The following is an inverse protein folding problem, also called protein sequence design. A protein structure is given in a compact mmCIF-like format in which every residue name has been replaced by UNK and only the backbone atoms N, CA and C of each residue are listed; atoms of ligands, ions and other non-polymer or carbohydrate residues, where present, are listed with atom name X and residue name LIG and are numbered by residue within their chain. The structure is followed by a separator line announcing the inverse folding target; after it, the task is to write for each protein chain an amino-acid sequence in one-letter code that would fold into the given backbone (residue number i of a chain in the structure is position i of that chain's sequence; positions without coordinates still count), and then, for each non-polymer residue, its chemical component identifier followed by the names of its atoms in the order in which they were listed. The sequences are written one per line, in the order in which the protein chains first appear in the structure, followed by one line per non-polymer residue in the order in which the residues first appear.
data_IF_219855232306
#
_entry.id   IF_219855232306
#
_cell.length_a   1.000
_cell.length_b   1.000
_cell.length_c   1.000
_cell.angle_alpha   90.00
_cell.angle_beta   90.00
_cell.angle_gamma   90.00
#
_symmetry.space_group_name_H-M   'P 1'
#
loop_
_entity.id
_entity.type
_entity.pdbx_description
1 polymer ?
#
# COMPACT_ATOMS: atom_id res chain seq x y z
N UNK A 1 -1.64 -10.50 13.78
CA UNK A 1 -2.35 -9.03 14.04
C UNK A 1 -2.46 -8.90 12.57
N UNK A 2 -3.96 -7.49 13.16
CA UNK A 2 -4.29 -6.61 11.86
C UNK A 2 -2.87 -5.71 11.57
N UNK A 3 -2.04 -5.68 12.01
CA UNK A 3 -0.58 -5.39 11.66
C UNK A 3 0.44 -5.90 11.21
N UNK A 4 0.28 -7.46 10.83
CA UNK A 4 1.66 -8.27 10.73
C UNK A 4 1.68 -8.25 9.08
N UNK A 5 2.77 -8.46 8.32
CA UNK A 5 2.98 -8.74 7.22
C UNK A 5 2.13 -10.01 6.83
N UNK A 6 1.80 -9.74 5.57
CA UNK A 6 0.77 -10.85 4.78
C UNK A 6 1.64 -11.13 3.41
N UNK A 7 3.09 -10.74 3.18
CA UNK A 7 3.48 -11.14 1.88
C UNK A 7 4.44 -12.27 2.16
N UNK A 8 5.13 -12.06 3.60
CA UNK A 8 6.06 -13.19 3.98
C UNK A 8 5.57 -14.93 4.68
N UNK A 9 6.34 -15.59 4.42
CA UNK A 9 6.09 -17.12 5.38
C UNK A 9 7.02 -17.18 6.82
N UNK A 10 5.88 -17.53 7.61
CA UNK A 10 6.59 -17.51 8.85
C UNK A 10 7.85 -18.08 9.41
N UNK A 11 9.09 -18.47 8.26
CA UNK A 11 10.32 -18.89 8.79
C UNK A 11 10.98 -18.27 8.08
N UNK A 12 10.44 -17.05 7.65
CA UNK A 12 11.76 -16.00 6.67
C UNK A 12 12.02 -15.16 7.35
N UNK A 13 13.67 -15.31 7.15
CA UNK A 13 14.70 -14.54 8.56
C UNK A 13 14.62 -12.99 7.60
N UNK A 14 13.93 -12.45 6.54
CA UNK A 14 14.64 -11.33 6.30
C UNK A 14 12.38 -10.37 6.71
N UNK A 15 11.89 -11.67 7.68
CA UNK A 15 9.91 -10.78 7.87
C UNK A 15 9.95 -11.14 9.20
N UNK A 16 11.05 -10.12 10.36
CA UNK A 16 10.69 -10.31 11.96
C UNK A 16 9.38 -10.26 12.20
N UNK A 17 8.43 -10.06 11.47
CA UNK A 17 7.13 -9.85 12.20
C UNK A 17 6.07 -11.43 11.67
N UNK A 18 6.58 -12.04 10.93
CA UNK A 18 6.12 -13.23 10.74
C UNK A 18 7.20 -14.37 11.31
N UNK A 19 8.30 -13.81 11.34
CA UNK A 19 9.64 -15.20 12.05
C UNK A 19 8.79 -15.00 14.03
N UNK A 20 8.72 -13.49 14.88
CA UNK A 20 7.79 -13.76 16.04
C UNK A 20 6.44 -13.93 15.79
N UNK A 21 5.65 -13.87 14.64
CA UNK A 21 4.16 -14.38 14.74
C UNK A 21 4.28 -15.74 14.90
N UNK A 22 5.39 -16.76 14.02
CA UNK A 22 5.19 -18.38 13.83
C UNK A 22 6.25 -18.54 15.49
N UNK A 23 6.58 -18.01 16.13
CA UNK A 23 7.33 -18.03 17.20
C UNK A 23 5.94 -17.57 18.53
N UNK A 24 5.10 -16.96 18.06
CA UNK A 24 4.04 -17.11 19.28
C UNK A 24 2.93 -18.26 18.72
N UNK A 25 2.86 -18.62 18.15
CA UNK A 25 2.10 -19.74 17.23
C UNK A 25 2.57 -21.23 17.98
N UNK A 26 3.95 -21.32 17.65
CA UNK A 26 4.84 -22.24 18.12
C UNK A 26 4.05 -22.57 20.09
N UNK A 27 4.55 -21.41 20.50
CA UNK A 27 3.89 -21.39 22.14
C UNK A 27 2.81 -21.37 22.15
N UNK A 28 1.65 -20.82 21.94
CA UNK A 28 0.57 -21.04 22.16
C UNK A 28 0.41 -22.71 21.46
N UNK A 29 0.77 -23.82 20.64
CA UNK A 29 1.03 -25.45 20.91
C UNK A 29 1.44 -25.86 21.72
N UNK A 30 2.56 -25.37 22.38
CA UNK A 30 3.04 -26.46 23.70
C UNK A 30 2.28 -25.86 24.71
N UNK A 31 1.10 -24.84 24.78
CA UNK A 31 0.61 -24.41 25.92
C UNK A 31 -0.63 -25.68 25.75
N UNK A 32 -1.54 -25.70 24.64
CA UNK A 32 -2.70 -26.13 24.05
C UNK A 32 -2.71 -27.01 22.70
N UNK A 33 -3.22 -28.57 23.35
CA UNK A 33 -3.08 -29.00 22.07
C UNK A 33 -4.42 -28.50 20.54
N UNK A 34 -5.37 -27.62 21.29
CA UNK A 34 -6.28 -27.37 20.32
C UNK A 34 -6.47 -26.15 19.88
N UNK A 35 -5.19 -25.46 19.24
CA UNK A 35 -4.85 -24.23 18.75
C UNK A 35 -5.07 -24.18 16.76
N UNK A 36 -6.49 -23.46 16.77
CA UNK A 36 -7.11 -23.19 15.50
C UNK A 36 -6.73 -21.67 15.27
N UNK A 37 -6.75 -21.56 13.60
CA UNK A 37 -6.18 -19.69 13.25
C UNK A 37 -7.54 -19.66 13.10
N UNK A 38 -7.81 -18.23 13.55
CA UNK A 38 -9.20 -17.42 12.77
C UNK A 38 -7.95 -16.64 11.61
N UNK A 39 -8.01 -16.76 11.02
CA UNK A 39 -6.71 -16.30 9.54
C UNK A 39 -7.85 -15.46 8.57
N UNK A 40 -7.40 -14.37 7.55
CA UNK A 40 -7.92 -13.94 6.49
C UNK A 40 -7.46 -14.28 5.28
N UNK A 41 -8.51 -14.96 4.51
CA UNK A 41 -7.58 -15.44 3.02
C UNK A 41 -8.29 -14.56 2.34
N UNK A 42 -7.64 -13.53 2.52
CA UNK A 42 -6.96 -12.32 1.64
C UNK A 42 -6.03 -11.48 2.50
N UNK A 43 -5.16 -10.62 0.96
CA UNK A 43 -3.93 -10.14 2.24
C UNK A 43 -3.72 -8.89 2.39
N UNK A 44 -4.59 -8.37 1.90
CA UNK A 44 -4.70 -6.37 2.00
C UNK A 44 -6.06 -6.17 2.35
N UNK A 45 -6.20 -5.68 3.22
CA UNK A 45 -7.52 -5.20 4.54
C UNK A 45 -7.72 -4.04 3.42
N UNK A 46 -6.87 -3.01 3.22
CA UNK A 46 -7.00 -1.99 2.12
C UNK A 46 -6.52 -2.60 1.40
N UNK A 47 -6.78 -2.34 0.06
CA UNK A 47 -6.65 -2.84 -1.31
C UNK A 47 -7.01 -1.85 -2.37
N UNK A 48 -5.75 -2.12 -3.75
CA UNK A 48 -6.29 -1.29 -4.87
C UNK A 48 -6.31 -2.64 -5.48
N UNK A 49 -6.63 -3.88 -4.99
CA UNK A 49 -6.86 -5.43 -5.65
C UNK A 49 -5.78 -5.30 -6.67
N UNK A 50 -4.73 -5.70 -6.69
CA UNK A 50 -3.23 -5.79 -7.44
C UNK A 50 -3.32 -7.77 -7.06
N UNK A 51 -2.66 -8.31 -7.98
CA UNK A 51 -1.93 -9.68 -8.20
C UNK A 51 -1.33 -9.75 -7.11
N UNK A 52 -1.80 -10.98 -5.83
CA UNK A 52 -0.74 -11.35 -5.12
C UNK A 52 -1.19 -12.71 -4.67
N UNK A 53 -0.22 -13.85 -5.72
CA UNK A 53 -0.45 -14.75 -5.79
C UNK A 53 0.50 -15.29 -4.12
N UNK A 54 0.18 -16.68 -3.80
CA UNK A 54 0.61 -17.10 -2.65
C UNK A 54 1.05 -18.30 -2.19
N UNK A 55 1.41 -18.94 -3.56
CA UNK A 55 1.25 -20.74 -3.69
C UNK A 55 2.35 -20.84 -2.70
N UNK A 56 3.58 -20.23 -3.02
CA UNK A 56 5.12 -20.31 -2.17
C UNK A 56 5.01 -20.39 -1.00
N UNK A 57 4.50 -19.44 -0.27
CA UNK A 57 4.30 -18.79 0.93
C UNK A 57 3.60 -19.91 1.84
N UNK A 58 2.22 -20.60 0.68
CA UNK A 58 1.55 -21.66 1.48
C UNK A 58 2.08 -22.94 1.49
N UNK A 59 3.02 -22.93 0.48
CA UNK A 59 3.79 -24.58 0.58
C UNK A 59 4.78 -24.56 1.71
N UNK A 60 5.45 -23.26 2.15
CA UNK A 60 6.16 -23.07 3.33
C UNK A 60 5.72 -23.00 4.88
N UNK A 61 4.32 -22.16 4.41
CA UNK A 61 3.79 -21.98 6.06
C UNK A 61 3.05 -23.04 6.15
N UNK A 62 2.59 -23.80 5.45
CA UNK A 62 1.41 -25.02 6.14
C UNK A 62 2.03 -26.47 6.57
N UNK A 63 3.37 -26.74 5.99
CA UNK A 63 4.24 -27.97 6.61
C UNK A 63 4.26 -27.62 8.46
N UNK A 64 4.68 -25.99 8.09
CA UNK A 64 5.10 -25.91 9.64
C UNK A 64 4.22 -25.47 10.70
N UNK A 65 2.82 -24.83 10.41
CA UNK A 65 1.61 -25.57 11.32
C UNK A 65 1.21 -26.29 11.69
N UNK A 66 1.58 -27.41 10.60
CA UNK A 66 1.14 -28.64 11.45
C UNK A 66 2.02 -29.08 12.10
N UNK A 67 3.26 -29.22 11.77
CA UNK A 67 4.42 -29.48 12.49
C UNK A 67 4.50 -28.96 14.19
N UNK A 68 4.31 -27.68 13.76
CA UNK A 68 4.00 -27.12 15.33
C UNK A 68 2.58 -27.19 15.92
N UNK A 69 2.04 -27.95 15.84
CA UNK A 69 0.39 -28.45 16.38
C UNK A 69 -1.04 -27.95 16.26
N UNK A 70 -0.99 -27.04 15.51
CA UNK A 70 -2.08 -26.41 14.50
C UNK A 70 -3.18 -27.64 14.03
N UNK A 71 -4.29 -27.50 14.48
CA UNK A 71 -5.27 -28.19 13.75
C UNK A 71 -6.27 -27.82 13.12
N UNK A 72 -6.42 -26.57 12.55
CA UNK A 72 -7.49 -25.80 11.46
C UNK A 72 -7.40 -24.52 11.52
N UNK A 73 -8.23 -23.51 10.70
CA UNK A 73 -8.36 -22.97 10.33
C UNK A 73 -9.84 -22.51 10.51
N UNK A 74 -9.89 -21.12 10.47
CA UNK A 74 -12.05 -20.43 10.46
C UNK A 74 -11.18 -18.93 9.66
N UNK A 75 -11.54 -19.58 8.42
CA UNK A 75 -10.82 -18.37 7.67
C UNK A 75 -12.16 -17.53 7.38
N UNK A 76 -11.72 -16.17 7.33
CA UNK A 76 -12.76 -14.80 6.98
C UNK A 76 -12.43 -14.36 4.97
N UNK A 77 -13.01 -14.45 4.07
CA UNK A 77 -12.79 -14.15 3.06
C UNK A 77 -13.97 -13.29 2.25
N UNK A 78 -12.98 -12.80 1.13
CA UNK A 78 -13.99 -12.19 -0.34
C UNK A 78 -14.02 -12.48 -1.30
N UNK A 79 -14.81 -12.66 -1.95
CA UNK A 79 -15.00 -13.27 -3.29
C UNK A 79 -14.39 -12.11 -4.74
N UNK A 80 -12.80 -11.64 -4.25
CA UNK A 80 -11.92 -11.52 -5.09
C UNK A 80 -10.72 -11.91 -5.49
N UNK A 81 -10.89 -13.11 -6.41
CA UNK A 81 -10.11 -14.50 -6.43
C UNK A 81 -8.81 -13.74 -7.67
N UNK A 82 -9.18 -12.60 -8.32
CA UNK A 82 -8.36 -11.84 -9.06
C UNK A 82 -7.27 -10.90 -8.34
N UNK A 83 -6.98 -11.03 -7.28
CA UNK A 83 -6.52 -10.27 -6.13
C UNK A 83 -5.63 -11.69 -5.91
N UNK A 84 -5.43 -12.69 -5.03
CA UNK A 84 -4.78 -13.59 -4.51
C UNK A 84 -4.56 -14.68 -5.73
N UNK A 85 -5.26 -14.78 -6.80
CA UNK A 85 -4.93 -15.75 -7.96
C UNK A 85 -5.50 -17.01 -7.34
N UNK A 86 -6.27 -17.79 -8.68
CA UNK A 86 -6.97 -18.80 -8.23
C UNK A 86 -6.56 -20.36 -7.81
N UNK A 87 -4.79 -20.05 -8.32
CA UNK A 87 -3.82 -21.22 -7.57
C UNK A 87 -3.87 -21.35 -6.29
N UNK A 88 -3.31 -20.12 -5.83
CA UNK A 88 -3.00 -20.16 -3.82
C UNK A 88 -4.32 -20.49 -3.70
N UNK A 89 -5.63 -20.61 -4.04
CA UNK A 89 -7.00 -21.00 -3.40
C UNK A 89 -7.52 -22.80 -3.53
N UNK A 90 -6.45 -22.77 -4.91
CA UNK A 90 -6.52 -24.21 -4.66
C UNK A 90 -5.66 -24.76 -3.93
N UNK A 91 -4.04 -24.40 -4.32
CA UNK A 91 -3.38 -24.77 -3.07
C UNK A 91 -3.24 -24.74 -1.80
N UNK A 92 -4.11 -24.16 -1.43
CA UNK A 92 -4.51 -23.83 -0.27
C UNK A 92 -5.22 -24.68 -0.01
N UNK A 93 -6.59 -25.07 -0.43
CA UNK A 93 -7.49 -25.95 -0.07
C UNK A 93 -7.07 -27.55 -0.09
N UNK A 94 -6.10 -27.78 -0.83
CA UNK A 94 -5.20 -29.10 -0.76
C UNK A 94 -4.53 -28.97 0.62
N UNK A 95 -3.70 -28.08 1.16
CA UNK A 95 -2.89 -27.97 2.32
C UNK A 95 -3.64 -28.04 3.31
N UNK A 96 -5.08 -27.54 3.65
CA UNK A 96 -5.90 -27.49 4.63
C UNK A 96 -6.23 -29.16 4.76
N UNK A 97 -6.12 -29.73 4.10
CA UNK A 97 -6.74 -31.32 3.81
C UNK A 97 -5.30 -32.19 4.21
N UNK A 98 -3.91 -31.92 3.60
CA UNK A 98 -2.76 -32.58 3.73
C UNK A 98 -1.88 -31.25 3.49
N UNK A 99 -1.51 -31.05 4.65
CA UNK A 99 -0.10 -30.37 5.24
C UNK A 99 1.07 -30.58 4.47
N UNK A 100 1.08 -31.95 4.04
CA UNK A 100 2.94 -32.71 3.56
C UNK A 100 2.31 -32.66 1.66
N UNK A 101 0.97 -32.26 1.52
CA UNK A 101 0.59 -32.17 -0.19
C UNK A 101 1.80 -31.69 -1.02
N UNK A 102 2.39 -32.36 -2.27
CA UNK A 102 3.13 -32.11 -2.76
C UNK A 102 2.54 -31.01 -3.83
N UNK A 103 3.19 -29.77 -3.46
CA UNK A 103 2.44 -28.23 -4.35
C UNK A 103 3.01 -28.12 -5.64
N UNK A 104 4.14 -28.54 -5.78
CA UNK A 104 4.75 -28.83 -7.43
C UNK A 104 3.90 -29.60 -8.03
N UNK A 105 3.70 -30.71 -7.88
CA UNK A 105 2.77 -31.78 -8.50
C UNK A 105 1.10 -31.18 -8.85
N UNK A 106 0.52 -30.60 -7.82
CA UNK A 106 -0.60 -29.53 -7.48
C UNK A 106 -0.44 -28.27 -8.54
N UNK A 107 0.63 -27.98 -8.83
CA UNK A 107 0.60 -26.25 -9.54
C UNK A 107 0.90 -26.99 -11.24
N UNK A 108 1.35 -28.34 -10.98
CA UNK A 108 1.87 -28.62 -12.81
C UNK A 108 0.56 -28.87 -13.45
N UNK A 109 -0.03 -29.87 -12.49
CA UNK A 109 -1.25 -30.44 -12.54
C UNK A 109 -2.60 -29.17 -12.73
N UNK A 110 -2.45 -28.15 -11.81
CA UNK A 110 -3.29 -27.21 -12.47
C UNK A 110 -3.54 -26.26 -13.45
N UNK A 111 -1.97 -25.63 -13.60
CA UNK A 111 -1.49 -25.26 -15.00
C UNK A 111 -1.62 -25.55 -16.12
N UNK A 112 -1.24 -27.06 -16.55
CA UNK A 112 -1.99 -27.79 -17.49
C UNK A 112 -3.36 -27.67 -17.87
N UNK A 113 -4.15 -28.00 -16.75
CA UNK A 113 -5.85 -28.35 -16.82
C UNK A 113 -6.30 -26.89 -17.09
N UNK A 114 -5.98 -25.69 -16.78
CA UNK A 114 -6.24 -24.70 -16.68
C UNK A 114 -6.05 -23.75 -17.69
N UNK A 115 -4.75 -23.97 -18.31
CA UNK A 115 -4.40 -22.94 -19.14
C UNK A 115 -3.81 -23.85 -20.40
N UNK A 116 -4.02 -25.46 -20.60
CA UNK A 116 -3.65 -26.20 -21.48
C UNK A 116 -1.83 -25.69 -21.94
N UNK A 117 -1.86 -25.86 -23.68
CA UNK A 117 -0.64 -25.20 -24.41
C UNK A 117 0.02 -24.06 -23.58
N UNK A 118 -0.89 -23.17 -22.67
CA UNK A 118 -0.37 -22.10 -22.92
C UNK A 118 -0.24 -21.78 -21.11
N UNK A 119 0.17 -23.20 -20.44
CA UNK A 119 0.51 -23.49 -18.86
C UNK A 119 1.39 -22.75 -18.89
N UNK A 120 2.77 -23.23 -18.93
CA UNK A 120 4.10 -22.48 -19.01
C UNK A 120 4.27 -21.35 -18.98
N UNK A 121 3.68 -20.16 -20.23
CA UNK A 121 3.90 -18.88 -20.09
C UNK A 121 3.69 -18.24 -18.52
N UNK A 122 2.14 -18.73 -18.34
CA UNK A 122 0.95 -18.34 -17.17
C UNK A 122 1.91 -18.92 -15.72
N UNK A 123 2.23 -20.27 -15.64
CA UNK A 123 3.40 -20.69 -14.78
C UNK A 123 4.07 -19.13 -14.18
N UNK A 124 4.89 -18.96 -15.26
CA UNK A 124 5.96 -18.06 -15.41
C UNK A 124 5.75 -16.42 -15.09
N UNK A 125 4.56 -16.35 -15.31
CA UNK A 125 3.50 -14.92 -15.26
C UNK A 125 3.44 -14.99 -13.77
N UNK A 126 2.87 -16.01 -12.83
CA UNK A 126 2.30 -16.03 -11.41
C UNK A 126 3.99 -15.95 -10.58
N UNK A 127 4.90 -16.94 -11.07
CA UNK A 127 5.85 -17.04 -10.71
C UNK A 127 7.31 -15.88 -10.43
N UNK A 128 6.93 -15.03 -11.65
CA UNK A 128 7.48 -13.26 -11.62
C UNK A 128 7.27 -12.66 -10.51
N UNK A 129 6.05 -12.88 -9.81
CA UNK A 129 4.67 -11.94 -9.23
C UNK A 129 5.78 -12.63 -8.02
N UNK A 130 5.45 -13.65 -7.72
CA UNK A 130 5.97 -14.27 -6.61
C UNK A 130 7.23 -13.91 -6.37
N UNK A 131 8.13 -13.94 -6.87
CA UNK A 131 9.19 -13.90 -7.29
C UNK A 131 9.67 -12.40 -6.91
N UNK A 132 9.28 -11.01 -7.09
CA UNK A 132 8.78 -9.96 -6.51
C UNK A 132 8.09 -9.61 -5.23
N UNK A 133 7.34 -10.43 -5.04
CA UNK A 133 6.72 -10.56 -3.44
C UNK A 133 8.00 -10.94 -2.26
N UNK A 134 8.90 -12.14 -2.73
CA UNK A 134 8.88 -12.60 -1.38
C UNK A 134 10.74 -12.06 -1.84
N UNK A 135 11.16 -11.28 -2.47
CA UNK A 135 12.71 -10.88 -2.82
C UNK A 135 12.11 -8.67 -2.07
N UNK A 136 10.91 -8.89 -2.01
CA UNK A 136 10.85 -7.36 -1.53
C UNK A 136 11.38 -7.48 -0.13
N UNK A 137 12.01 -6.01 0.64
CA UNK A 137 12.24 -5.86 1.67
C UNK A 137 11.79 -5.83 2.55
N UNK A 138 9.83 -5.34 2.14
CA UNK A 138 8.53 -4.66 2.31
C UNK A 138 8.12 -5.62 3.49
N UNK A 139 7.21 -5.04 4.89
CA UNK A 139 6.56 -5.73 5.39
C UNK A 139 5.38 -4.42 5.66
N UNK A 140 4.32 -4.96 5.16
CA UNK A 140 2.85 -4.79 5.23
C UNK A 140 1.90 -5.35 5.51
N UNK A 141 0.07 -4.61 5.21
CA UNK A 141 -0.42 -5.48 5.37
C UNK A 141 -1.76 -4.48 4.51
N UNK A 142 -1.43 -3.33 4.19
CA UNK A 142 -2.18 -2.13 3.19
C UNK A 142 -1.20 -2.27 2.02
N UNK A 143 -2.02 -1.94 1.18
CA UNK A 143 -1.99 -1.66 -0.54
C UNK A 143 -0.56 -0.60 -0.66
N UNK A 144 -0.51 0.41 -0.16
CA UNK A 144 0.65 0.99 -0.11
C UNK A 144 1.73 0.60 0.05
N UNK A 145 2.21 -0.32 0.51
CA UNK A 145 3.40 -1.34 0.34
C UNK A 145 3.46 -1.36 -1.08
N UNK A 146 2.59 -1.91 -1.79
CA UNK A 146 2.54 -2.87 -3.00
C UNK A 146 3.34 -2.12 -4.14
N UNK A 147 2.90 -0.58 -4.54
CA UNK A 147 3.97 -0.20 -5.32
C UNK A 147 5.46 0.12 -5.36
N UNK A 148 5.97 -0.23 -4.39
CA UNK A 148 7.46 -0.57 -4.01
C UNK A 148 7.90 -2.38 -4.30
N UNK A 149 6.30 -3.07 -4.14
CA UNK A 149 6.86 -4.38 -5.12
C UNK A 149 6.56 -4.90 -6.32
N UNK A 150 6.44 -3.99 -6.89
CA UNK A 150 5.65 -3.77 -8.44
C UNK A 150 6.30 -3.06 -8.95
N UNK A 151 7.74 -3.32 -9.31
CA UNK A 151 8.28 -2.50 -9.91
C UNK A 151 8.29 -2.19 -11.28
N UNK A 152 8.72 -1.24 -12.03
CA UNK A 152 8.64 -0.75 -13.18
C UNK A 152 9.30 -2.13 -14.76
N UNK A 153 10.37 -2.75 -13.80
CA UNK A 153 11.37 -4.11 -14.28
C UNK A 153 10.26 -4.97 -14.32
N UNK A 154 9.64 -5.41 -13.10
CA UNK A 154 8.39 -6.45 -12.77
C UNK A 154 7.45 -6.58 -14.07
N UNK A 155 6.93 -4.92 -14.40
CA UNK A 155 5.88 -5.00 -15.43
C UNK A 155 5.98 -5.05 -16.56
N UNK A 156 7.47 -4.92 -17.12
CA UNK A 156 8.07 -5.29 -18.20
C UNK A 156 8.56 -6.50 -18.60
N UNK A 157 8.20 -7.29 -17.28
CA UNK A 157 9.01 -9.19 -17.54
C UNK A 157 7.09 -9.70 -17.74
N UNK A 158 6.07 -9.51 -17.39
CA UNK A 158 4.99 -9.82 -17.29
C UNK A 158 4.41 -9.75 -18.56
N UNK A 159 4.34 -8.78 -19.47
CA UNK A 159 3.77 -8.32 -20.61
C UNK A 159 4.39 -9.27 -21.77
N UNK A 160 5.61 -9.81 -22.27
CA UNK A 160 5.76 -10.78 -23.18
C UNK A 160 5.55 -12.15 -22.53
N UNK A 161 5.15 -12.40 -21.31
CA UNK A 161 4.86 -13.56 -20.54
C UNK A 161 3.46 -13.90 -20.99
N UNK A 162 2.53 -12.94 -20.78
CA UNK A 162 1.18 -13.06 -21.16
C UNK A 162 0.78 -12.76 -22.44
N UNK A 163 1.69 -12.63 -23.25
CA UNK A 163 1.43 -12.58 -24.95
C UNK A 163 1.99 -13.66 -25.46
N UNK A 164 3.03 -14.12 -24.86
CA UNK A 164 3.35 -16.04 -24.89
C UNK A 164 1.81 -16.89 -25.05
N UNK A 165 1.05 -16.63 -23.63
CA UNK A 165 0.16 -17.10 -23.06
C UNK A 165 -1.27 -17.19 -24.37
N UNK A 166 -1.34 -16.28 -24.53
CA UNK A 166 -2.64 -15.27 -25.73
C UNK A 166 -1.88 -16.32 -26.94
N UNK A 167 -0.72 -16.37 -27.65
CA UNK A 167 -0.71 -16.90 -28.54
C UNK A 167 -0.40 -18.36 -28.32
N UNK A 168 -0.39 -19.06 -27.01
CA UNK A 168 -0.45 -20.35 -26.99
C UNK A 168 -2.01 -20.88 -26.43
N UNK A 169 -2.75 -20.33 -26.34
CA UNK A 169 -4.27 -20.72 -25.73
C UNK A 169 -5.13 -21.60 -26.77
N UNK A 170 -5.19 -22.49 -26.58
CA UNK A 170 -5.22 -23.51 -28.27
C UNK A 170 -6.99 -23.96 -27.99
N UNK A 171 -7.56 -23.39 -26.70
CA UNK A 171 -8.86 -23.45 -26.51
C UNK A 171 -10.11 -22.63 -26.04
N UNK A 172 -11.00 -22.72 -26.05
CA UNK A 172 -11.79 -21.37 -25.69
C UNK A 172 -11.77 -21.08 -24.52
N UNK A 173 -11.32 -22.73 -23.89
CA UNK A 173 -11.41 -22.03 -22.35
C UNK A 173 -10.08 -21.84 -21.86
N UNK A 174 -9.09 -21.75 -22.40
CA UNK A 174 -7.54 -21.62 -21.98
C UNK A 174 -7.69 -19.98 -22.99
N UNK A 175 -8.48 -19.73 -23.42
CA UNK A 175 -8.12 -18.13 -24.51
C UNK A 175 -8.87 -17.23 -23.34
N UNK A 176 -10.08 -17.76 -22.82
CA UNK A 176 -11.06 -16.91 -21.90
C UNK A 176 -10.42 -16.91 -20.40
N UNK A 177 -9.46 -17.80 -19.90
CA UNK A 177 -8.70 -17.95 -18.56
C UNK A 177 -7.44 -16.79 -18.86
N UNK A 178 -6.78 -17.18 -19.63
CA UNK A 178 -5.27 -15.97 -20.29
C UNK A 178 -6.04 -14.21 -20.38
N UNK A 179 -7.26 -14.55 -20.70
CA UNK A 179 -8.15 -12.56 -20.84
C UNK A 179 -8.00 -12.66 -19.90
N UNK A 180 -8.54 -13.17 -18.75
CA UNK A 180 -8.76 -12.78 -17.33
C UNK A 180 -7.89 -11.86 -16.95
N UNK A 181 -6.53 -13.15 -16.73
CA UNK A 181 -4.88 -12.59 -16.41
C UNK A 181 -4.81 -11.30 -17.12
N UNK A 182 -5.30 -11.25 -18.72
CA UNK A 182 -4.81 -9.99 -19.69
C UNK A 182 -5.45 -8.66 -18.58
N UNK A 183 -6.88 -8.68 -18.32
CA UNK A 183 -7.68 -8.14 -17.48
C UNK A 183 -6.61 -7.24 -16.08
N UNK A 184 -6.46 -8.58 -15.22
CA UNK A 184 -5.54 -8.34 -14.44
C UNK A 184 -4.40 -7.82 -14.59
N UNK A 185 -3.84 -7.94 -15.33
CA UNK A 185 -2.41 -6.73 -15.57
C UNK A 185 -2.73 -5.66 -16.14
N UNK A 186 -3.49 -5.77 -17.21
CA UNK A 186 -3.78 -3.91 -17.16
C UNK A 186 -4.65 -3.41 -15.71
N UNK A 187 -5.31 -3.88 -15.09
CA UNK A 187 -5.75 -3.21 -13.72
C UNK A 187 -4.09 -2.94 -12.40
N UNK A 188 -3.45 -3.96 -12.75
CA UNK A 188 -2.29 -3.43 -11.94
C UNK A 188 -1.34 -2.55 -13.00
N UNK A 189 -1.42 -2.33 -14.06
CA UNK A 189 -1.07 -1.50 -14.65
C UNK A 189 -1.34 0.13 -14.73
N UNK A 190 -2.71 0.45 -14.27
CA UNK A 190 -3.67 1.30 -14.31
C UNK A 190 -3.62 1.65 -12.51
N UNK A 191 -3.83 0.83 -11.65
CA UNK A 191 -2.98 1.12 -10.08
C UNK A 191 -1.99 1.68 -9.99
N UNK A 192 -0.63 1.33 -10.85
CA UNK A 192 0.68 1.64 -10.54
C UNK A 192 0.70 3.35 -11.10
N UNK A 193 0.32 3.47 -12.19
CA UNK A 193 -0.60 4.70 -12.92
C UNK A 193 -1.02 6.11 -11.93
N UNK A 194 -1.73 5.20 -11.42
CA UNK A 194 -2.96 5.93 -10.38
C UNK A 194 -1.72 6.24 -9.41
N UNK A 195 -1.00 5.43 -8.72
CA UNK A 195 -0.17 5.62 -7.39
C UNK A 195 1.32 6.93 -8.00
N UNK A 196 1.69 6.57 -9.39
CA UNK A 196 2.61 7.67 -9.98
C UNK A 196 1.93 9.12 -9.90
N UNK A 197 0.71 9.29 -10.73
CA UNK A 197 -0.29 10.00 -10.51
C UNK A 197 -0.58 10.83 -9.42
N UNK A 198 -0.75 10.28 -8.38
CA UNK A 198 -0.66 10.74 -6.87
C UNK A 198 0.64 11.06 -6.45
N UNK A 199 1.83 10.36 -6.65
CA UNK A 199 2.92 10.98 -6.36
C UNK A 199 3.16 12.46 -6.77
N UNK A 200 2.65 12.33 -8.21
CA UNK A 200 2.92 14.11 -8.52
C UNK A 200 1.76 15.25 -8.49
N UNK A 201 1.23 14.91 -7.65
CA UNK A 201 0.20 15.58 -7.08
C UNK A 201 -0.97 15.86 -8.98
N UNK A 202 -1.27 14.86 -9.60
CA UNK A 202 -1.90 15.11 -10.71
C UNK A 202 -3.11 14.32 -10.00
N UNK A 203 -4.12 14.75 -9.46
CA UNK A 203 -4.71 13.93 -9.28
C UNK A 203 -6.00 13.88 -9.86
N UNK A 204 -6.37 14.68 -10.91
CA UNK A 204 -7.50 14.56 -12.04
C UNK A 204 -7.20 12.98 -12.94
N UNK A 205 -5.85 13.28 -13.15
CA UNK A 205 -5.07 11.78 -13.90
C UNK A 205 -5.24 10.39 -12.86
N UNK A 206 -5.09 10.77 -11.45
CA UNK A 206 -4.98 9.60 -10.62
C UNK A 206 -6.72 9.04 -10.57
N UNK A 207 -7.35 9.95 -10.20
CA UNK A 207 -9.35 9.45 -10.75
C UNK A 207 -9.43 8.89 -12.26
N UNK A 208 -9.31 9.35 -13.05
CA UNK A 208 -8.87 8.72 -14.34
C UNK A 208 -8.57 7.29 -14.25
N UNK A 209 -7.25 7.04 -13.68
CA UNK A 209 -6.56 6.11 -14.23
C UNK A 209 -7.30 4.75 -12.76
N UNK A 210 -8.38 5.57 -11.59
CA UNK A 210 -9.08 4.68 -10.56
C UNK A 210 -10.54 4.19 -12.03
N UNK A 211 -10.93 5.03 -12.42
CA UNK A 211 -12.01 4.79 -13.32
C UNK A 211 -11.51 3.91 -14.23
N UNK A 212 -10.62 3.49 -14.86
CA UNK A 212 -9.82 2.58 -15.19
C UNK A 212 -9.57 1.16 -14.63
N UNK A 213 -9.23 1.35 -13.89
CA UNK A 213 -9.61 -0.03 -12.98
C UNK A 213 -11.12 -0.36 -12.73
N UNK A 214 -11.51 0.42 -12.19
CA UNK A 214 -13.36 -0.09 -12.49
C UNK A 214 -13.71 -0.47 -13.36
N UNK A 215 -13.27 0.13 -14.24
CA UNK A 215 -13.88 -0.16 -15.78
C UNK A 215 -13.45 -2.20 -16.48
N UNK A 216 -12.32 -1.81 -16.01
CA UNK A 216 -11.32 -3.28 -16.20
C UNK A 216 -11.98 -4.55 -15.36
N UNK A 217 -12.61 -3.91 -14.33
CA UNK A 217 -12.97 -4.85 -13.03
C UNK A 217 -14.76 -5.33 -13.44
N UNK A 218 -15.30 -4.26 -14.06
CA UNK A 218 -16.55 -4.92 -14.88
C UNK A 218 -16.84 -5.42 -15.93
N UNK A 219 -15.23 -5.71 -17.06
CA UNK A 219 -14.79 -6.23 -18.13
C UNK A 219 -14.90 -7.83 -17.39
N UNK A 220 -13.61 -8.07 -16.29
CA UNK A 220 -13.55 -9.48 -15.85
C UNK A 220 -14.62 -9.62 -15.13
N UNK A 221 -15.32 -9.29 -14.44
CA UNK A 221 -16.93 -9.76 -13.79
C UNK A 221 -17.32 -10.57 -15.05
N UNK A 222 -17.36 -9.37 -16.13
CA UNK A 222 -18.37 -9.96 -17.05
C UNK A 222 -18.08 -11.66 -18.16
N UNK A 223 -16.47 -11.61 -17.78
CA UNK A 223 -16.35 -12.63 -18.27
C UNK A 223 -16.92 -14.10 -17.19
N UNK A 224 -16.82 -13.81 -15.69
CA UNK A 224 -16.91 -14.84 -15.01
C UNK A 224 -16.75 -14.03 -13.28
N UNK A 225 -18.24 -13.80 -12.79
CA UNK A 225 -18.73 -13.37 -11.90
C UNK A 225 -17.52 -13.67 -10.27
N UNK A 226 -16.93 -14.98 -10.54
CA UNK A 226 -16.35 -15.97 -9.72
C UNK A 226 -14.69 -15.01 -9.78
N UNK A 227 -14.51 -14.74 -10.63
CA UNK A 227 -12.96 -13.75 -10.53
C UNK A 227 -13.28 -12.38 -9.27
N UNK A 228 -13.79 -11.62 -10.27
CA UNK A 228 -14.52 -10.12 -8.93
C UNK A 228 -15.76 -10.21 -8.92
N UNK A 229 -16.49 -9.30 -8.15
CA UNK A 229 -17.84 -8.59 -8.69
C UNK A 229 -17.41 -7.02 -9.17
N UNK A 230 -18.38 -6.29 -9.71
CA UNK A 230 -18.07 -5.53 -10.85
C UNK A 230 -18.25 -3.89 -9.36
N UNK A 231 -18.63 -4.07 -8.53
CA UNK A 231 -18.56 -2.83 -7.75
C UNK A 231 -17.88 -3.11 -6.31
N UNK A 232 -17.83 -1.81 -5.33
CA UNK A 232 -17.54 -2.34 -4.25
C UNK A 232 -18.59 -1.91 -2.75
N UNK A 233 -19.71 -2.06 -3.18
CA UNK A 233 -20.78 -2.31 -2.11
C UNK A 233 -20.63 -3.57 -1.20
N UNK A 234 -19.95 -3.17 -0.37
CA UNK A 234 -19.21 -3.27 1.17
C UNK A 234 -19.41 -4.78 1.01
N UNK A 235 -20.49 -5.59 2.34
CA UNK A 235 -21.10 -6.57 2.29
C UNK A 235 -20.68 -7.82 0.85
N UNK A 236 -21.62 -7.50 -0.24
CA UNK A 236 -21.97 -8.24 -1.35
C UNK A 236 -20.35 -8.61 -2.00
N UNK A 237 -19.16 -6.96 -2.45
CA UNK A 237 -18.44 -7.12 -3.35
C UNK A 237 -17.03 -7.67 -2.46
N UNK A 238 -17.03 -8.01 -0.82
CA UNK A 238 -16.04 -7.70 0.31
C UNK A 238 -15.09 -7.05 0.49
N UNK A 239 -15.58 -5.50 -0.40
CA UNK A 239 -14.55 -4.50 0.16
C UNK A 239 -14.95 -3.80 1.22
N UNK A 240 -14.91 -3.69 2.37
CA UNK A 240 -15.04 -3.05 3.53
C UNK A 240 -14.46 -2.09 4.13
N UNK A 241 -13.25 -1.89 3.61
CA UNK A 241 -12.37 -0.26 3.88
C UNK A 241 -12.06 0.53 2.36
N UNK A 242 -11.36 1.34 2.47
CA UNK A 242 -10.90 2.10 1.20
C UNK A 242 -10.46 1.58 -0.17
N UNK A 243 -11.65 1.74 -0.85
CA UNK A 243 -11.94 1.04 -1.94
C UNK A 243 -11.21 2.32 -3.06
N UNK A 244 -11.16 1.55 -4.66
CA UNK A 244 -10.81 2.11 -6.03
C UNK A 244 -12.08 3.04 -6.13
N UNK A 245 -13.04 3.08 -5.91
CA UNK A 245 -14.29 3.82 -6.13
C UNK A 245 -14.21 5.14 -5.35
N UNK A 246 -13.92 4.82 -3.51
CA UNK A 246 -13.50 5.49 -2.83
C UNK A 246 -12.23 6.52 -3.29
N UNK A 247 -10.93 6.11 -3.83
CA UNK A 247 -9.72 6.67 -4.06
C UNK A 247 -10.16 7.68 -5.37
N UNK A 248 -11.30 7.39 -6.24
CA UNK A 248 -11.57 8.12 -7.22
C UNK A 248 -12.53 9.82 -6.83
N UNK A 249 -13.17 9.10 -5.93
CA UNK A 249 -14.04 10.74 -5.25
C UNK A 249 -13.10 11.14 -4.62
N UNK A 250 -11.89 10.93 -3.91
CA UNK A 250 -11.17 11.81 -3.36
C UNK A 250 -10.11 12.62 -4.12
N UNK A 251 -10.09 11.90 -4.97
CA UNK A 251 -8.63 12.22 -6.07
C UNK A 251 -9.42 13.32 -6.91
N UNK A 252 -10.59 13.24 -6.91
CA UNK A 252 -11.67 14.60 -7.67
C UNK A 252 -11.61 15.47 -6.56
N UNK A 253 -12.43 15.78 -5.72
CA UNK A 253 -11.98 16.14 -4.30
C UNK A 253 -10.62 16.85 -4.21
N UNK A 254 -9.52 16.37 -4.37
CA UNK A 254 -8.30 16.90 -4.39
C UNK A 254 -8.16 18.03 -6.04
N UNK A 255 -8.23 17.27 -7.16
CA UNK A 255 -8.56 17.90 -7.90
C UNK A 255 -9.19 19.01 -8.13
N UNK A 256 -10.55 19.16 -7.48
CA UNK A 256 -11.44 20.04 -7.98
C UNK A 256 -11.11 21.34 -6.98
N UNK A 257 -10.15 21.14 -5.42
CA UNK A 257 -9.11 22.02 -4.48
C UNK A 257 -8.11 23.04 -5.52
N UNK A 258 -7.59 22.21 -6.49
CA UNK A 258 -6.34 22.69 -6.98
C UNK A 258 -6.97 23.52 -8.08
N UNK A 259 -8.30 22.81 -9.16
CA UNK A 259 -8.07 23.74 -10.61
C UNK A 259 -9.56 24.74 -10.41
N UNK A 260 -9.90 25.41 -8.95
CA UNK A 260 -10.10 26.39 -9.12
C UNK A 260 -12.10 26.54 -8.67
N UNK A 261 -12.54 24.70 -8.55
CA UNK A 261 -13.79 24.32 -8.53
C UNK A 261 -14.35 24.99 -7.25
N UNK A 262 -13.45 23.94 -6.08
CA UNK A 262 -13.79 24.49 -4.36
C UNK A 262 -12.52 24.77 -4.00
N UNK A 263 -11.48 25.14 -4.78
CA UNK A 263 -10.40 25.94 -4.08
C UNK A 263 -9.44 26.42 -5.58
N UNK A 264 -8.39 26.95 -4.84
CA UNK A 264 -7.18 27.46 -5.92
C UNK A 264 -5.78 27.24 -5.18
N UNK A 265 -5.06 26.21 -6.17
CA UNK A 265 -4.39 26.06 -6.02
C UNK A 265 -2.93 27.27 -6.14
N UNK A 266 -2.41 27.44 -4.41
CA UNK A 266 -1.17 28.19 -4.26
C UNK A 266 0.26 27.97 -4.70
N UNK A 267 0.46 27.14 -4.44
CA UNK A 267 1.77 26.52 -4.26
C UNK A 267 1.74 24.88 -3.99
N UNK A 268 2.66 24.03 -4.48
CA UNK A 268 3.24 22.62 -4.27
C UNK A 268 3.92 22.94 -3.56
N UNK A 269 3.82 22.66 -2.35
CA UNK A 269 5.43 21.88 -1.59
C UNK A 269 6.52 21.23 -2.32
N UNK A 270 7.89 20.87 -2.13
CA UNK A 270 8.86 20.10 -2.83
C UNK A 270 8.17 18.92 -2.37
N UNK A 271 8.66 17.76 -3.30
CA UNK A 271 9.11 16.43 -3.21
C UNK A 271 9.75 15.68 -2.18
N UNK A 272 10.97 16.58 -1.92
CA UNK A 272 12.31 16.47 -0.37
C UNK A 272 11.90 17.27 -0.01
N UNK A 273 11.89 16.99 1.64
CA UNK A 273 12.17 17.71 2.53
C UNK A 273 13.40 17.62 3.42
N UNK A 274 13.81 18.22 4.48
CA UNK A 274 14.81 18.26 5.68
C UNK A 274 14.05 17.18 6.86
N UNK A 275 14.88 16.01 7.04
CA UNK A 275 14.22 14.94 7.95
C UNK A 275 15.28 14.96 9.11
N UNK A 276 14.87 14.66 10.08
CA UNK A 276 15.38 13.96 11.25
C UNK A 276 14.37 12.95 12.39
N UNK A 277 14.73 12.24 12.85
CA UNK A 277 14.33 11.58 13.57
C UNK A 277 14.71 12.45 15.09
N UNK A 278 13.35 12.02 16.47
CA UNK A 278 13.44 12.57 17.47
C UNK A 278 13.53 11.68 18.56
N UNK A 279 14.20 10.89 18.93
CA UNK A 279 14.26 10.10 20.12
C UNK A 279 13.86 9.70 21.01
N UNK A 280 14.05 11.31 21.58
CA UNK A 280 14.36 12.07 22.70
C UNK A 280 13.04 13.04 23.25
N UNK A 281 11.82 13.03 21.88
CA UNK A 281 11.50 14.15 21.74
C UNK A 281 11.86 15.59 22.46
N UNK A 282 12.57 15.97 21.72
CA UNK A 282 13.24 17.43 22.18
C UNK A 282 13.45 18.41 20.80
N UNK A 283 12.75 18.07 19.90
CA UNK A 283 12.29 18.81 19.23
C UNK A 283 11.42 20.00 18.84
N UNK A 284 10.37 20.06 19.89
CA UNK A 284 9.60 21.21 20.61
C UNK A 284 10.46 22.25 21.02
N UNK A 285 11.18 21.56 22.43
CA UNK A 285 11.74 22.20 23.08
C UNK A 285 13.16 23.25 22.28
N UNK A 286 13.54 22.50 21.49
CA UNK A 286 14.68 22.85 20.56
C UNK A 286 14.58 23.90 19.59
N UNK A 287 13.12 24.19 19.47
CA UNK A 287 12.30 24.80 18.29
C UNK A 287 12.47 24.51 17.22
N UNK A 288 12.80 23.06 16.44
CA UNK A 288 13.48 22.95 15.29
C UNK A 288 11.87 22.85 13.98
N UNK A 289 10.65 23.42 14.71
CA UNK A 289 9.82 24.01 13.78
C UNK A 289 10.50 25.76 13.16
N UNK A 290 11.47 26.08 13.85
CA UNK A 290 11.82 27.45 14.02
C UNK A 290 13.20 27.81 13.39
N UNK A 291 14.07 28.86 12.84
CA UNK A 291 15.21 29.33 12.77
C UNK A 291 16.05 28.80 11.68
N UNK A 292 16.46 29.58 10.66
CA UNK A 292 17.55 29.12 9.37
C UNK A 292 18.81 29.11 10.10
N UNK A 293 19.62 27.85 9.53
CA UNK A 293 20.38 27.83 9.88
C UNK A 293 20.72 26.32 10.76
N UNK A 294 19.72 25.90 11.30
CA UNK A 294 20.01 24.66 12.31
C UNK A 294 19.92 23.27 11.60
N UNK A 295 20.49 22.93 10.78
CA UNK A 295 20.33 21.79 9.83
C UNK A 295 21.32 20.52 9.71
N UNK A 296 22.66 20.79 10.46
CA UNK A 296 23.73 20.18 10.18
C UNK A 296 23.37 18.86 10.13
N UNK A 297 22.04 18.37 11.53
CA UNK A 297 22.48 17.07 11.52
C UNK A 297 20.92 16.18 10.59
N UNK A 298 20.34 17.19 9.94
CA UNK A 298 18.84 17.03 8.93
C UNK A 298 19.51 16.59 7.81
N UNK A 299 18.65 15.69 6.70
CA UNK A 299 18.94 14.73 5.72
C UNK A 299 17.98 14.80 4.76
N UNK A 300 17.90 15.20 3.36
CA UNK A 300 16.97 14.94 2.84
C UNK A 300 16.25 13.70 2.45
N UNK A 301 15.00 13.58 2.72
CA UNK A 301 14.31 12.75 2.44
C UNK A 301 12.91 13.03 1.14
N UNK A 302 12.73 12.10 0.41
CA UNK A 302 11.18 11.93 -0.10
C UNK A 302 10.43 12.24 0.59
N UNK A 303 9.17 13.02 0.56
CA UNK A 303 7.86 12.81 1.29
C UNK A 303 7.07 12.29 0.68
N UNK A 304 6.97 11.78 -0.43
CA UNK A 304 6.45 10.48 -1.52
C UNK A 304 6.59 9.08 -0.98
N UNK A 305 7.56 8.80 -0.49
CA UNK A 305 7.95 7.71 -0.22
C UNK A 305 7.76 7.42 1.51
N UNK A 306 7.86 6.01 1.62
CA UNK A 306 7.56 5.94 3.52
C UNK A 306 9.48 6.46 4.03
N UNK A 307 8.91 6.65 4.77
CA UNK A 307 10.35 7.76 5.78
C UNK A 307 11.27 6.23 5.98
N UNK A 308 10.94 4.95 6.72
CA UNK A 308 11.41 3.59 7.18
C UNK A 308 12.35 3.15 5.41
N UNK A 309 11.62 3.42 4.43
CA UNK A 309 12.53 2.73 3.28
C UNK A 309 13.46 3.46 2.51
N UNK A 310 13.61 4.49 3.91
CA UNK A 310 14.91 5.39 2.87
C UNK A 310 16.18 5.77 3.97
N UNK A 311 16.55 4.14 4.53
CA UNK A 311 17.82 4.49 5.66
C UNK A 311 17.00 4.34 7.14
N UNK A 312 15.75 4.46 7.61
CA UNK A 312 15.24 4.77 8.76
C UNK A 312 14.87 3.26 9.30
N UNK A 313 15.33 1.90 9.05
CA UNK A 313 15.03 0.56 9.84
C UNK A 313 16.16 0.44 10.39
N UNK A 314 16.12 -0.78 10.91
CA UNK A 314 17.32 -1.20 12.00
C UNK A 314 17.92 -2.34 10.67
N UNK A 315 19.28 -3.49 11.46
CA UNK A 315 19.25 -4.35 11.22
C UNK A 315 18.47 -5.67 10.93
N UNK A 316 17.48 -5.40 11.26
CA UNK A 316 16.55 -6.12 11.57
C UNK A 316 15.64 -5.81 10.94
N UNK A 317 15.71 -5.19 9.99
CA UNK A 317 14.07 -4.03 9.32
C UNK A 317 13.05 -3.96 10.28
N UNK A 318 13.42 -3.08 11.54
CA UNK A 318 12.23 -2.92 12.24
C UNK A 318 12.38 -1.21 11.96
N UNK A 319 11.28 -0.63 11.55
CA UNK A 319 11.22 0.67 11.32
C UNK A 319 11.46 1.72 12.99
N UNK A 320 12.00 3.27 12.46
CA UNK A 320 12.00 3.83 13.21
C UNK A 320 10.99 4.12 14.43
N UNK A 321 11.00 4.16 15.67
CA UNK A 321 9.23 4.09 16.77
C UNK A 321 9.38 5.62 17.42
N UNK A 322 9.13 6.27 16.81
CA UNK A 322 8.84 7.94 18.05
C UNK A 322 7.92 8.94 17.11
N UNK A 323 8.74 10.21 17.09
CA UNK A 323 8.14 11.01 16.53
C UNK A 323 9.85 11.62 15.51
N UNK A 324 9.30 12.06 14.15
CA UNK A 324 9.83 12.49 12.96
C UNK A 324 9.33 13.77 12.46
N UNK A 325 10.30 14.82 12.32
CA UNK A 325 10.53 15.93 11.67
C UNK A 325 10.86 16.23 10.10
N UNK A 326 9.78 16.55 9.54
CA UNK A 326 10.11 17.13 8.03
C UNK A 326 9.89 19.24 7.79
N UNK A 327 11.02 19.37 7.08
CA UNK A 327 11.02 20.89 6.97
C UNK A 327 11.32 20.81 5.79
N UNK A 328 10.24 21.44 4.84
CA UNK A 328 10.29 22.12 3.51
C UNK A 328 10.14 23.65 3.24
N UNK A 329 11.12 24.00 2.21
CA UNK A 329 10.65 25.46 1.94
C UNK A 329 9.51 25.86 0.77
N UNK A 330 8.69 26.43 0.38
CA UNK A 330 7.88 26.63 -0.09
C UNK A 330 7.77 28.25 -0.80
N UNK A 331 7.88 28.88 -2.17
CA UNK A 331 7.31 30.38 -2.40
C UNK A 331 6.38 30.01 -2.09
N UNK A 332 5.88 31.63 -2.21
CA UNK A 332 4.00 31.83 -1.32
C UNK A 332 3.87 33.02 -3.12
N UNK A 333 3.22 32.85 -3.53
CA UNK A 333 3.12 34.43 -4.88
C UNK A 333 2.59 35.20 -3.81
N UNK A 334 2.64 36.37 -3.71
CA UNK A 334 2.12 37.81 -3.59
C UNK A 334 0.95 37.56 -3.69
N UNK A 335 0.16 36.97 -4.99
CA UNK A 335 -1.00 37.08 -4.89
C UNK A 335 -1.96 36.57 -4.04
N UNK A 336 -1.16 35.55 -3.01
CA UNK A 336 -1.71 34.66 -2.16
C UNK A 336 -2.39 36.01 -0.53
N UNK A 337 -2.11 37.49 -1.17
CA UNK A 337 -2.35 38.01 -0.14
C UNK A 337 -3.37 38.23 0.49
N UNK A 338 -3.98 38.29 1.81
CA UNK A 338 -5.32 38.60 2.38
C UNK A 338 -6.11 37.61 2.11
N UNK A 339 -5.90 36.02 1.37
CA UNK A 339 -6.90 34.81 0.93
C UNK A 339 -6.80 34.39 2.24
N UNK A 340 -7.62 33.39 2.56
CA UNK A 340 -7.28 32.33 2.91
C UNK A 340 -6.50 31.06 2.57
N UNK A 341 -5.33 30.71 3.52
CA UNK A 341 -4.76 29.93 2.70
C UNK A 341 -4.64 28.68 3.73
N UNK A 342 -4.95 27.12 3.23
CA UNK A 342 -4.59 26.13 3.95
C UNK A 342 -3.88 25.20 3.34
N UNK A 343 -2.78 24.68 4.37
CA UNK A 343 -2.18 23.38 4.05
C UNK A 343 -2.91 21.84 3.88
N UNK A 344 -2.57 21.67 2.92
CA UNK A 344 -3.34 20.17 3.15
C UNK A 344 -1.80 19.09 2.62
N UNK A 345 -2.03 17.74 3.48
CA UNK A 345 -1.22 17.01 3.05
C UNK A 345 -2.09 15.79 2.80
N UNK A 346 -1.99 14.91 1.74
CA UNK A 346 -2.81 14.00 1.41
C UNK A 346 -2.92 12.52 2.22
N UNK A 347 -1.17 12.32 2.70
CA UNK A 347 -0.92 11.39 3.53
C UNK A 347 -0.33 11.56 4.60
N UNK A 348 -0.22 11.29 5.72
CA UNK A 348 0.07 11.29 6.67
C UNK A 348 -0.09 10.40 7.85
N UNK A 349 0.71 9.57 8.38
CA UNK A 349 0.58 8.41 9.20
C UNK A 349 1.51 8.86 10.75
N UNK A 350 0.96 8.63 11.86
CA UNK A 350 -0.38 8.49 12.34
C UNK A 350 -0.89 9.71 12.89
N UNK A 351 -0.04 10.33 13.12
CA UNK A 351 -0.59 11.92 14.27
C UNK A 351 0.46 13.18 13.74
N UNK A 352 0.18 14.42 13.89
CA UNK A 352 0.67 15.26 13.19
C UNK A 352 0.44 16.53 13.29
N UNK A 353 1.22 17.15 13.63
CA UNK A 353 1.11 19.09 13.98
C UNK A 353 2.36 19.42 13.25
N UNK A 354 2.15 20.82 12.56
CA UNK A 354 2.11 21.98 11.53
C UNK A 354 2.80 23.17 12.34
N UNK A 355 3.48 23.59 11.79
CA UNK A 355 3.93 25.09 11.71
C UNK A 355 4.47 25.55 10.63
N UNK A 356 4.54 27.06 10.63
CA UNK A 356 4.84 27.49 9.36
C UNK A 356 5.60 28.62 9.73
N UNK A 357 6.99 29.42 9.53
CA UNK A 357 7.51 30.42 9.97
C UNK A 357 7.74 30.63 11.39
N UNK A 358 7.75 29.37 12.17
CA UNK A 358 8.00 29.22 13.32
C UNK A 358 6.86 29.72 14.10
N UNK A 359 5.73 29.33 13.61
CA UNK A 359 4.48 29.73 14.29
C UNK A 359 3.59 28.83 14.16
N UNK A 360 3.16 27.95 15.58
CA UNK A 360 1.66 26.80 15.20
C UNK A 360 0.98 26.83 14.53
N UNK A 361 0.56 26.22 13.87
CA UNK A 361 -0.83 26.36 13.13
C UNK A 361 -1.89 25.27 13.19
N UNK A 362 -1.46 23.63 13.53
CA UNK A 362 -2.38 23.01 14.41
C UNK A 362 -1.73 21.54 14.44
N UNK A 363 -3.13 20.48 14.87
CA UNK A 363 -2.84 19.15 15.57
C UNK A 363 -4.24 18.43 14.63
N UNK A 364 -3.33 17.34 13.86
CA UNK A 364 -4.21 16.16 13.24
C UNK A 364 -4.15 15.25 14.27
N UNK A 365 -4.96 14.38 15.03
CA UNK A 365 -5.33 13.38 16.03
C UNK A 365 -4.34 12.46 15.08
N UNK A 366 -4.10 11.46 16.17
CA UNK A 366 -4.16 9.81 16.04
C UNK A 366 -4.94 9.49 15.13
N UNK A 367 -4.68 8.75 14.03
CA UNK A 367 -5.24 7.38 13.97
C UNK A 367 -4.37 6.33 12.90
N UNK A 368 -4.79 5.23 13.32
CA UNK A 368 -4.36 4.07 12.90
C UNK A 368 -3.64 4.10 11.42
N UNK A 369 -2.85 3.26 11.51
CA UNK A 369 -1.81 3.47 9.58
C UNK A 369 -2.47 2.71 8.55
N UNK A 370 -3.62 1.81 9.38
CA UNK A 370 -4.74 1.59 7.74
C UNK A 370 -5.50 2.30 7.70
N UNK A 371 -5.87 3.86 8.56
CA UNK A 371 -7.17 4.00 8.26
C UNK A 371 -6.54 5.44 7.27
N UNK A 372 -7.91 5.32 5.96
CA UNK A 372 -8.04 6.31 4.82
C UNK A 372 -8.98 6.84 4.64
N UNK A 373 -9.46 8.07 3.82
CA UNK A 373 -8.08 8.82 3.43
C UNK A 373 -6.99 9.17 4.83
N UNK A 374 -6.01 9.34 4.78
CA UNK A 374 -4.75 9.45 6.11
C UNK A 374 -4.12 11.03 6.12
N UNK A 375 -5.31 12.03 5.77
CA UNK A 375 -4.92 13.50 5.56
C UNK A 375 -5.05 13.93 6.41
N UNK A 376 -3.97 15.12 6.65
CA UNK A 376 -3.99 16.23 7.37
C UNK A 376 -4.57 17.48 6.30
N UNK A 377 -5.18 18.37 7.34
CA UNK A 377 -4.99 19.93 6.60
C UNK A 377 -5.24 21.17 7.86
N UNK A 378 -4.59 21.97 7.44
CA UNK A 378 -4.51 23.19 8.75
C UNK A 378 -4.64 24.38 8.00
N UNK A 379 -5.08 25.13 8.48
CA UNK A 379 -5.31 27.18 8.20
C UNK A 379 -4.01 27.56 8.74
N UNK A 380 -2.95 27.90 7.48
CA UNK A 380 -2.10 28.52 7.83
C UNK A 380 -2.20 29.79 7.49
N UNK A 381 -3.23 30.53 7.10
CA UNK A 381 -3.57 31.83 6.79
C UNK A 381 -2.56 32.94 7.70
N UNK A 382 -2.23 32.78 8.64
CA UNK A 382 -2.13 34.08 9.87
C UNK A 382 -0.19 33.25 10.02
N UNK A 383 0.55 32.57 9.54
CA UNK A 383 1.72 32.21 9.51
C UNK A 383 2.33 32.47 8.22
N UNK A 384 1.75 32.56 7.38
CA UNK A 384 2.23 32.20 5.97
C UNK A 384 2.23 33.55 5.30
N UNK A 385 3.71 34.08 4.34
CA UNK A 385 3.95 35.45 4.36
C UNK A 385 4.48 35.41 2.50
N UNK A 386 2.99 35.73 1.92
CA UNK A 386 2.56 35.87 0.67
C UNK A 386 3.88 36.90 0.00
N UNK A 387 4.36 36.46 -1.22
CA UNK A 387 5.70 37.00 -1.77
C UNK A 387 7.32 36.80 -1.30
N UNK A 388 7.04 35.88 -0.32
CA UNK A 388 8.39 35.31 0.22
C UNK A 388 8.43 33.51 0.04
N UNK A 389 9.69 33.15 0.27
CA UNK A 389 9.59 31.68 1.14
C UNK A 389 9.41 31.84 2.10
N UNK A 390 8.41 30.49 2.34
CA UNK A 390 7.70 30.06 3.50
C UNK A 390 8.55 28.74 4.25
N UNK A 391 9.09 28.57 5.49
CA UNK A 391 9.55 27.22 6.08
C UNK A 391 8.45 26.36 6.69
N UNK A 392 7.82 25.32 5.97
CA UNK A 392 6.97 24.36 6.41
C UNK A 392 7.29 23.55 7.37
N UNK A 393 7.11 23.36 9.22
CA UNK A 393 7.92 22.03 9.50
C UNK A 393 6.65 21.52 9.78
N UNK A 394 6.47 20.55 9.65
CA UNK A 394 5.71 18.87 9.97
C UNK A 394 6.48 18.12 11.10
N UNK A 395 5.65 18.23 12.61
CA UNK A 395 6.50 17.14 13.28
C UNK A 395 5.05 16.04 12.85
N UNK A 396 5.50 14.36 13.09
CA UNK A 396 4.83 13.25 12.37
C UNK A 396 5.09 12.66 14.03
N UNK A 397 4.02 11.53 14.48
CA UNK A 397 4.62 10.64 15.57
C UNK A 397 3.98 9.48 14.63
N UNK A 398 4.94 8.11 14.52
CA UNK A 398 4.50 7.15 14.22
C UNK A 398 3.83 6.47 14.82
N UNK A 399 3.25 6.13 16.01
CA UNK A 399 2.88 5.25 17.04
C UNK A 399 3.85 4.62 17.94
N UNK A 400 3.08 4.11 18.36
CA UNK A 400 4.22 2.88 19.97
C UNK A 400 4.05 1.58 19.03
N UNK A 401 3.03 1.77 17.75
CA UNK A 401 3.49 -0.03 17.10
C UNK A 401 4.54 -0.20 16.25
N UNK A 402 5.50 -0.76 16.27
CA UNK A 402 6.49 -1.33 15.41
C UNK A 402 5.79 -2.07 14.46
N UNK A 403 4.66 -3.22 14.92
CA UNK A 403 4.17 -3.88 13.52
C UNK A 403 3.51 -2.80 12.55
N UNK A 404 2.75 -1.64 13.00
CA UNK A 404 1.82 -1.13 12.27
C UNK A 404 2.93 -0.30 10.88
N UNK A 405 4.28 0.00 11.04
CA UNK A 405 5.16 0.55 9.93
C UNK A 405 4.68 1.75 9.83
N UNK A 406 4.58 2.60 10.18
CA UNK A 406 3.69 3.79 9.67
C UNK A 406 4.72 4.82 8.96
N UNK A 407 4.27 5.26 7.83
CA UNK A 407 5.30 5.73 7.13
C UNK A 407 5.67 7.13 7.53
N UNK A 408 4.85 8.12 7.93
CA UNK A 408 5.12 9.39 8.13
C UNK A 408 4.46 9.91 6.70
N UNK A 409 4.67 10.83 6.29
CA UNK A 409 4.68 11.37 4.79
C UNK A 409 4.48 11.08 4.26
N UNK A 410 3.55 10.15 2.66
CA UNK A 410 3.83 9.81 1.69
C UNK A 410 3.12 10.16 0.57
N UNK A 411 3.04 11.88 0.82
CA UNK A 411 2.19 12.29 -0.46
C UNK A 411 2.80 13.39 -0.77
N UNK A 412 3.16 14.70 -1.48
CA UNK A 412 3.67 15.60 -1.93
C UNK A 412 2.20 16.46 -1.16
N UNK A 413 2.72 17.60 -0.51
CA UNK A 413 1.63 18.57 0.17
C UNK A 413 1.38 19.68 -0.69
N UNK A 414 0.25 20.56 -0.61
CA UNK A 414 0.10 21.87 -1.26
C UNK A 414 -0.79 23.18 -0.55
N UNK A 415 -0.79 23.85 -0.61
CA UNK A 415 -0.91 25.19 -0.21
C UNK A 415 -2.57 25.50 -1.47
N UNK A 416 -3.31 25.50 -1.06
CA UNK A 416 -4.56 25.91 -1.54
C UNK A 416 -5.43 27.06 -0.95
N UNK A 417 -6.26 28.62 -1.56
CA UNK A 417 -7.05 29.10 -1.10
C UNK A 417 -8.70 28.10 -1.62
N UNK A 418 -9.22 28.05 -0.28
CA UNK A 418 -10.74 27.73 -0.95
C UNK A 418 -11.57 28.90 -1.11
N UNK A 419 -12.32 28.29 -1.61
CA UNK A 419 -13.61 29.11 -2.30
C UNK A 419 -14.55 29.04 -1.39
N UNK A 420 -15.50 30.14 -0.89
CA UNK A 420 -16.91 30.19 -0.02
C UNK A 420 -18.02 29.66 -1.08
#
# INVERSE_FOLDING_TARGET
AIWSCTLHAYDDPHCWQKVRQGQMLQQWCKLCPNVWIYGYNYQMLVSGLTPLPETRKLARDFPLLHKWGVIGFLDETRNVWAECGIASRYVRAQLEWDAEADVEAILQDFYARWYGAAAEPMRAFYDAIEDAIETSPLHGHEDRVMPYVYSPKLLRTLEPLLEQAERRADSDRARQHVHADRLILEHLRAYMAMQDAEQQSQFADAARHAERMMALRRELHATNPFYIWYDEERYHSGIWYWGVEDRKRWYLDLADRMAGKTGELIARLPEDALFRTDPYDAGIAEQWYAGEGREADWRPISTTKPFYLQGYEDAEGLPYVGSVWYRMRVDVPESAAGRKIMLYAPTVETEAWCWVNGQYAGHRPYREAYVRPAEAEFDVSQAVRPGQTNLIAIRVSTGLSLAAAAGGLQSRLFLYAPRG
#
